data_IF_055807454497
#
_entry.id   IF_055807454497
#
_cell.length_a   1.000
_cell.length_b   1.000
_cell.length_c   1.000
_cell.angle_alpha   90.00
_cell.angle_beta   90.00
_cell.angle_gamma   90.00
#
_symmetry.space_group_name_H-M   'P 1'
#
loop_
_entity.id
_entity.type
_entity.pdbx_description
1 polymer ?
#
# COMPACT_ATOMS: atom_id res chain seq x y z
N UNK A 1 -15.22 -23.57 42.83
CA UNK A 1 -15.51 -22.04 42.00
C UNK A 1 -14.87 -22.05 40.78
N UNK A 2 -15.46 -21.90 40.28
CA UNK A 2 -14.19 -21.34 38.66
C UNK A 2 -13.29 -20.34 39.01
N UNK A 3 -12.41 -19.78 38.97
CA UNK A 3 -12.02 -18.33 38.73
C UNK A 3 -12.53 -18.18 37.53
N UNK A 4 -13.44 -16.78 37.50
CA UNK A 4 -13.71 -16.28 36.17
C UNK A 4 -12.66 -15.58 35.80
N UNK A 5 -11.89 -15.76 34.91
CA UNK A 5 -10.68 -15.60 34.03
C UNK A 5 -10.63 -14.34 33.47
N UNK A 6 -11.10 -13.25 34.47
CA UNK A 6 -11.05 -11.70 34.79
C UNK A 6 -10.21 -11.04 33.58
N UNK A 7 -10.16 -10.78 32.57
CA UNK A 7 -9.37 -9.91 31.41
C UNK A 7 -8.63 -8.97 32.37
N UNK A 8 -7.68 -9.02 31.85
CA UNK A 8 -6.24 -8.28 32.50
C UNK A 8 -6.38 -6.36 31.17
N UNK A 9 -6.88 -6.49 30.44
CA UNK A 9 -7.19 -5.36 29.24
C UNK A 9 -8.16 -4.47 29.82
N UNK A 10 -7.89 -3.34 29.59
CA UNK A 10 -8.77 -1.97 30.03
C UNK A 10 -9.32 -1.61 28.50
N UNK A 11 -10.77 -1.12 28.23
CA UNK A 11 -11.40 -1.16 27.17
C UNK A 11 -11.33 0.45 26.76
N UNK A 12 -10.55 0.80 26.12
CA UNK A 12 -9.89 2.19 25.88
C UNK A 12 -11.60 3.18 24.95
N UNK A 13 -11.59 2.14 23.66
CA UNK A 13 -12.44 2.80 22.87
C UNK A 13 -13.45 2.02 22.31
N UNK A 14 -14.56 1.72 21.52
CA UNK A 14 -15.36 0.70 20.83
C UNK A 14 -15.89 1.55 20.15
N UNK A 15 -15.94 1.63 18.37
CA UNK A 15 -16.12 1.90 17.50
C UNK A 15 -16.75 1.08 16.61
N UNK A 16 -17.76 0.63 16.09
CA UNK A 16 -18.41 -0.26 15.54
C UNK A 16 -18.72 -0.10 13.96
N UNK A 17 -18.98 0.85 13.83
CA UNK A 17 -18.84 1.89 12.69
C UNK A 17 -18.16 2.68 12.03
N UNK A 18 -17.19 2.67 12.76
CA UNK A 18 -15.84 3.22 11.55
C UNK A 18 -15.53 2.86 10.08
N UNK A 19 -15.83 1.35 9.68
CA UNK A 19 -15.93 1.15 8.17
C UNK A 19 -14.10 1.31 7.90
N UNK A 20 -13.54 0.45 8.78
CA UNK A 20 -12.22 0.39 8.20
C UNK A 20 -12.01 -1.13 7.94
N UNK A 21 -11.28 -1.12 6.24
CA UNK A 21 -11.14 -3.04 6.36
C UNK A 21 -9.55 -2.72 5.28
N UNK A 22 -9.17 -3.15 6.23
CA UNK A 22 -7.25 -3.35 5.90
C UNK A 22 -6.85 -4.39 6.85
N UNK A 23 -5.70 -4.72 6.13
CA UNK A 23 -4.74 -5.87 6.66
C UNK A 23 -3.37 -4.86 7.85
N UNK A 24 -3.25 -6.01 8.45
CA UNK A 24 -1.82 -5.32 9.52
C UNK A 24 -0.50 -4.81 8.70
N UNK A 25 -0.52 -5.43 7.46
CA UNK A 25 0.56 -4.47 7.05
C UNK A 25 0.57 -2.97 6.19
N UNK A 26 -1.01 -2.81 6.39
CA UNK A 26 -1.16 -1.65 5.65
C UNK A 26 -1.64 -0.78 7.17
N UNK A 27 -1.05 -0.66 8.31
CA UNK A 27 -1.12 -0.31 9.35
C UNK A 27 0.28 0.46 9.81
N UNK A 28 0.36 1.46 10.48
CA UNK A 28 1.59 2.38 10.69
C UNK A 28 1.10 3.33 12.01
N UNK A 29 2.11 3.31 13.17
CA UNK A 29 1.82 4.11 14.30
C UNK A 29 3.06 5.40 13.61
N UNK A 30 2.52 6.79 13.32
CA UNK A 30 3.74 7.65 13.49
C UNK A 30 3.42 8.79 14.00
N UNK A 31 4.77 9.64 14.83
CA UNK A 31 4.41 10.79 14.53
C UNK A 31 5.01 12.11 13.80
N UNK A 32 3.68 11.92 13.14
CA UNK A 32 4.00 12.57 11.52
C UNK A 32 4.50 14.32 11.90
N UNK A 33 4.28 14.90 13.06
CA UNK A 33 4.45 16.34 13.50
C UNK A 33 5.60 16.45 14.20
N UNK A 34 6.46 15.31 14.86
CA UNK A 34 7.49 15.32 15.60
C UNK A 34 7.10 15.82 16.53
N UNK A 35 5.95 15.71 17.53
CA UNK A 35 5.77 16.41 18.56
C UNK A 35 4.89 15.62 19.57
N UNK A 36 5.55 14.55 19.64
CA UNK A 36 5.30 13.18 20.51
C UNK A 36 3.80 12.71 20.48
N UNK A 37 2.99 13.31 19.76
CA UNK A 37 1.97 12.78 19.58
C UNK A 37 1.24 11.60 18.14
N UNK A 38 1.76 10.54 18.35
CA UNK A 38 1.54 9.38 17.29
C UNK A 38 -0.11 9.36 16.98
N UNK A 39 -0.11 9.36 15.35
CA UNK A 39 -1.28 9.22 14.87
C UNK A 39 -1.39 7.53 14.24
N UNK A 40 -2.60 7.01 14.32
CA UNK A 40 -2.55 5.99 13.69
C UNK A 40 -2.87 5.73 11.73
N UNK A 41 -1.89 5.07 11.52
CA UNK A 41 -2.15 5.63 9.37
C UNK A 41 -2.86 4.65 9.38
N UNK A 42 -3.25 4.37 8.09
CA UNK A 42 -4.18 3.20 7.78
C UNK A 42 -4.13 3.29 6.24
N UNK A 43 -3.88 2.27 5.65
CA UNK A 43 -4.30 2.24 4.04
C UNK A 43 -5.57 1.41 4.11
N UNK A 44 -6.48 1.82 4.21
CA UNK A 44 -7.98 1.52 3.74
C UNK A 44 -8.55 1.41 2.30
N UNK A 45 -8.35 -0.31 2.23
CA UNK A 45 -9.00 -0.67 1.12
C UNK A 45 -10.41 -0.42 0.76
N UNK A 46 -11.14 -0.13 1.39
CA UNK A 46 -12.84 0.40 0.97
C UNK A 46 -13.69 -0.36 0.61
N UNK A 47 -14.73 -0.58 1.05
CA UNK A 47 -15.89 -1.05 0.27
C UNK A 47 -16.54 -0.36 -0.65
N UNK A 48 -16.75 0.92 -0.34
CA UNK A 48 -18.04 1.87 -1.22
C UNK A 48 -17.07 2.22 -2.13
N UNK A 49 -17.42 1.78 -3.28
CA UNK A 49 -17.20 2.00 -5.12
C UNK A 49 -15.77 1.68 -4.79
N UNK A 50 -15.56 0.46 -4.38
CA UNK A 50 -13.47 -0.06 -4.16
C UNK A 50 -12.49 0.99 -4.18
N UNK A 51 -12.91 2.37 -3.60
CA UNK A 51 -12.12 4.01 -3.51
C UNK A 51 -11.44 3.41 -2.04
N UNK A 52 -10.64 3.36 -2.84
CA UNK A 52 -9.05 3.14 -1.65
C UNK A 52 -8.55 4.02 -1.00
N UNK A 53 -8.18 4.59 0.18
CA UNK A 53 -8.12 5.61 0.96
C UNK A 53 -7.08 5.41 1.74
N UNK A 54 -6.15 6.57 2.66
CA UNK A 54 -5.08 6.68 3.01
C UNK A 54 -6.29 7.66 4.33
N UNK A 55 -6.41 6.44 5.41
CA UNK A 55 -6.91 7.75 6.75
C UNK A 55 -5.77 7.41 7.89
N UNK A 56 -6.50 8.93 8.12
CA UNK A 56 -4.92 9.00 9.44
C UNK A 56 -5.93 9.14 10.62
N UNK A 57 -5.86 8.89 11.80
CA UNK A 57 -6.44 8.69 13.04
C UNK A 57 -5.68 10.06 14.03
N UNK A 58 -5.94 10.38 15.22
CA UNK A 58 -5.40 11.40 16.31
C UNK A 58 -6.41 10.87 16.93
N UNK A 59 -5.97 10.08 18.10
CA UNK A 59 -7.08 9.59 19.52
C UNK A 59 -7.93 8.48 18.95
N UNK A 60 -9.18 8.84 18.53
CA UNK A 60 -10.58 8.11 18.10
C UNK A 60 -11.38 9.00 17.40
N UNK A 61 -9.90 10.00 16.71
CA UNK A 61 -10.84 10.99 15.24
C UNK A 61 -10.06 10.78 14.19
N UNK A 62 -10.72 10.71 12.80
CA UNK A 62 -9.86 10.67 11.56
C UNK A 62 -9.62 12.02 11.38
N UNK A 63 -8.39 12.31 11.25
CA UNK A 63 -7.96 13.65 11.19
C UNK A 63 -7.94 14.06 9.71
N UNK A 64 -7.78 12.97 9.13
CA UNK A 64 -7.13 13.08 7.58
C UNK A 64 -7.41 11.79 6.53
N UNK A 65 -8.27 12.58 5.33
CA UNK A 65 -8.30 11.20 4.43
C UNK A 65 -7.78 11.55 2.56
N UNK A 66 -7.21 10.66 2.21
CA UNK A 66 -6.58 10.96 1.40
C UNK A 66 -6.74 9.81 0.08
N UNK A 67 -7.66 9.99 -1.10
CA UNK A 67 -7.31 8.63 -2.35
C UNK A 67 -6.39 8.28 -2.48
N UNK A 68 -6.29 6.91 -2.93
CA UNK A 68 -5.27 6.30 -3.06
C UNK A 68 -5.40 5.77 -4.45
N UNK A 69 -4.43 5.70 -5.55
CA UNK A 69 -4.68 5.57 -7.21
C UNK A 69 -5.11 4.27 -6.86
N UNK A 70 -4.84 3.38 -6.57
CA UNK A 70 -4.94 1.66 -6.07
C UNK A 70 -4.73 0.87 -4.91
N UNK A 71 -4.53 -0.27 -5.00
CA UNK A 71 -4.99 -0.95 -3.60
C UNK A 71 -3.61 -1.11 -2.84
N UNK A 72 -3.88 -0.66 -1.45
CA UNK A 72 -2.87 -0.33 -0.97
C UNK A 72 -2.31 -1.83 -0.55
N UNK A 73 -1.13 -2.09 -0.68
CA UNK A 73 -0.26 -3.84 -0.40
C UNK A 73 0.19 -3.15 1.06
N UNK A 74 1.17 -2.43 1.46
CA UNK A 74 1.88 -2.04 2.61
C UNK A 74 1.77 -0.37 2.90
N UNK A 75 1.59 -0.16 4.26
CA UNK A 75 2.18 1.28 4.64
C UNK A 75 3.33 1.44 5.89
N UNK A 76 3.83 2.02 5.87
CA UNK A 76 5.15 2.25 6.41
C UNK A 76 5.64 4.30 7.19
N UNK A 77 5.98 3.87 8.29
CA UNK A 77 6.76 4.97 8.64
C UNK A 77 8.32 4.97 8.85
N UNK A 78 8.90 6.00 8.01
CA UNK A 78 10.72 6.26 7.66
C UNK A 78 11.14 7.49 8.02
N UNK A 79 12.05 7.61 7.95
CA UNK A 79 13.00 9.66 8.52
C UNK A 79 13.35 9.21 6.95
N UNK A 80 13.24 10.24 5.94
CA UNK A 80 14.15 10.32 4.65
C UNK A 80 15.32 11.03 4.92
N UNK A 81 15.56 11.69 6.05
CA UNK A 81 16.91 12.43 6.11
C UNK A 81 17.40 12.20 8.16
N UNK A 82 18.62 12.55 8.24
CA UNK A 82 19.11 13.00 9.30
C UNK A 82 18.65 14.20 9.89
N UNK A 83 18.19 15.60 9.66
CA UNK A 83 17.98 16.44 10.01
C UNK A 83 17.13 16.81 11.33
N UNK A 84 17.49 17.51 12.16
CA UNK A 84 16.38 17.56 13.47
C UNK A 84 15.63 19.22 13.28
N UNK A 85 14.44 19.12 13.74
CA UNK A 85 13.58 18.31 13.77
C UNK A 85 13.61 16.89 12.97
N UNK A 86 13.49 15.49 13.19
CA UNK A 86 13.30 14.60 12.43
C UNK A 86 12.13 14.20 12.09
N UNK A 87 11.00 14.63 11.20
CA UNK A 87 9.82 14.56 10.77
C UNK A 87 9.61 12.89 10.12
N UNK A 88 8.80 12.43 10.25
CA UNK A 88 8.89 10.98 9.17
C UNK A 88 7.80 11.23 8.26
N UNK A 89 8.18 10.61 7.12
CA UNK A 89 7.37 10.45 6.03
C UNK A 89 6.41 9.12 6.16
N UNK A 90 5.37 9.10 5.52
CA UNK A 90 4.95 7.72 5.58
C UNK A 90 4.82 7.07 3.87
N UNK A 91 5.27 5.91 3.41
CA UNK A 91 5.51 5.17 2.40
C UNK A 91 4.06 4.14 2.27
N UNK A 92 3.54 4.26 0.75
CA UNK A 92 2.49 3.17 0.60
C UNK A 92 2.55 2.87 -0.60
N UNK A 93 2.92 1.72 -0.01
CA UNK A 93 3.00 0.73 -1.57
C UNK A 93 1.57 0.29 -2.40
N UNK A 94 1.16 0.65 -3.37
CA UNK A 94 -0.16 0.46 -3.86
C UNK A 94 0.06 0.47 -5.37
N UNK A 95 0.26 -0.94 -6.02
CA UNK A 95 0.16 -1.07 -7.59
C UNK A 95 2.16 -1.69 -7.17
N UNK A 96 2.74 -0.92 -8.59
CA UNK A 96 4.03 -0.80 -9.00
C UNK A 96 4.37 0.17 -8.68
N UNK A 97 3.84 1.26 -7.97
CA UNK A 97 4.19 2.28 -7.24
C UNK A 97 4.68 2.46 -5.72
N UNK A 98 5.78 3.19 -5.16
CA UNK A 98 5.30 3.45 -3.53
C UNK A 98 5.06 5.07 -3.61
N UNK A 99 4.23 5.38 -2.81
CA UNK A 99 3.59 7.01 -2.80
C UNK A 99 4.00 7.30 -1.48
N UNK A 100 5.09 8.44 -1.23
CA UNK A 100 5.32 8.99 -0.02
C UNK A 100 4.73 9.94 0.29
N UNK A 101 4.48 10.39 1.25
CA UNK A 101 3.62 11.38 1.86
C UNK A 101 4.55 12.48 2.99
N UNK A 102 4.81 13.50 2.71
CA UNK A 102 5.18 14.47 3.93
C UNK A 102 4.44 15.30 4.89
N UNK A 103 3.98 15.11 5.97
CA UNK A 103 3.16 16.33 6.71
C UNK A 103 1.66 15.88 5.54
N UNK A 104 1.39 14.65 5.76
CA UNK A 104 -0.18 14.33 5.03
C UNK A 104 -0.20 14.94 3.52
N UNK A 105 0.74 15.41 3.20
CA UNK A 105 0.45 16.10 1.61
C UNK A 105 1.61 14.71 0.76
N UNK A 106 0.75 14.09 -0.81
CA UNK A 106 2.01 13.97 -1.76
C UNK A 106 3.36 14.25 -1.81
N UNK A 107 4.19 13.80 -1.98
CA UNK A 107 5.46 14.59 -1.92
C UNK A 107 6.03 13.55 -2.60
N UNK A 108 6.84 12.28 -2.85
CA UNK A 108 7.35 11.62 -3.87
C UNK A 108 6.20 10.59 -4.11
N UNK A 109 6.38 9.73 -5.98
CA UNK A 109 6.35 8.91 -6.55
C UNK A 109 7.74 8.04 -7.08
N UNK A 110 7.63 6.74 -6.44
CA UNK A 110 8.54 6.06 -7.01
C UNK A 110 7.71 4.95 -7.87
N UNK A 111 8.87 4.29 -9.11
CA UNK A 111 8.04 3.69 -9.81
C UNK A 111 9.00 2.10 -9.47
N UNK A 112 8.67 0.85 -10.26
CA UNK A 112 9.17 0.19 -9.81
C UNK A 112 9.76 -0.21 -11.42
N UNK A 113 11.45 -0.30 -11.10
CA UNK A 113 11.56 -0.55 -12.53
C UNK A 113 11.37 -1.67 -13.15
N UNK A 114 11.23 -1.60 -14.50
CA UNK A 114 11.13 -2.53 -15.35
C UNK A 114 11.78 -3.52 -15.88
N UNK A 115 11.32 -4.57 -16.04
CA UNK A 115 12.89 -5.03 -16.21
C UNK A 115 11.85 -5.93 -17.88
N UNK A 116 13.49 -6.25 -18.39
CA UNK A 116 13.88 -6.20 -20.12
C UNK A 116 12.50 -7.67 -20.15
N UNK A 117 12.07 -7.48 -21.15
CA UNK A 117 11.27 -8.78 -21.97
C UNK A 117 12.23 -9.48 -22.18
N UNK A 118 12.27 -11.25 -22.14
CA UNK A 118 13.14 -11.54 -23.06
C UNK A 118 13.42 -11.80 -24.67
N UNK A 119 14.74 -11.69 -25.01
CA UNK A 119 14.50 -11.81 -26.78
C UNK A 119 14.13 -12.31 -27.31
N UNK A 120 14.28 -13.92 -26.97
CA UNK A 120 13.26 -14.78 -27.74
C UNK A 120 11.16 -14.74 -27.87
N UNK A 121 10.87 -14.22 -26.45
CA UNK A 121 10.02 -13.72 -26.62
C UNK A 121 8.99 -12.84 -27.36
N UNK A 122 10.17 -11.54 -27.37
CA UNK A 122 9.86 -10.76 -28.13
C UNK A 122 9.97 -10.46 -29.49
N UNK A 123 10.84 -11.59 -29.95
CA UNK A 123 10.76 -12.11 -31.51
C UNK A 123 9.44 -13.06 -31.91
N UNK A 124 9.14 -13.84 -30.54
CA UNK A 124 7.65 -14.34 -31.52
C UNK A 124 6.90 -13.48 -31.33
N UNK A 125 6.38 -12.22 -30.41
CA UNK A 125 5.39 -11.38 -30.42
C UNK A 125 5.81 -10.93 -31.69
N UNK A 126 6.73 -10.05 -31.92
CA UNK A 126 7.31 -9.31 -33.38
C UNK A 126 6.83 -10.43 -34.59
N UNK A 127 7.30 -11.35 -34.53
CA UNK A 127 6.93 -12.32 -35.47
C UNK A 127 5.35 -12.58 -36.09
N UNK A 128 4.46 -12.75 -34.61
CA UNK A 128 3.09 -12.81 -35.31
C UNK A 128 2.50 -11.14 -35.66
N UNK A 129 2.94 -9.92 -34.79
CA UNK A 129 2.36 -9.02 -36.05
C UNK A 129 2.67 -8.64 -36.55
N UNK A 130 3.98 -9.58 -37.85
CA UNK A 130 4.26 -9.34 -38.83
C UNK A 130 3.76 -10.31 -39.57
N UNK A 131 2.87 -11.02 -38.98
CA UNK A 131 2.14 -11.93 -40.05
C UNK A 131 2.90 -13.46 -40.02
N UNK A 132 3.76 -13.48 -39.57
CA UNK A 132 4.67 -14.64 -40.31
C UNK A 132 4.24 -16.14 -38.94
N UNK A 133 3.53 -16.17 -38.25
CA UNK A 133 3.12 -17.50 -37.59
C UNK A 133 1.88 -16.82 -36.62
N UNK A 134 1.29 -17.61 -36.85
CA UNK A 134 -0.17 -17.69 -36.16
C UNK A 134 -0.31 -17.53 -34.79
N UNK A 135 -1.28 -16.92 -34.09
CA UNK A 135 -1.30 -17.32 -32.50
C UNK A 135 -1.30 -18.58 -32.19
N UNK A 136 -1.93 -19.38 -32.61
CA UNK A 136 -1.31 -20.71 -32.31
C UNK A 136 -0.07 -21.39 -32.31
N UNK A 137 0.93 -21.00 -33.37
CA UNK A 137 1.92 -21.44 -33.45
C UNK A 137 2.57 -20.58 -32.44
N UNK A 138 2.46 -19.79 -32.53
CA UNK A 138 3.27 -18.87 -31.10
C UNK A 138 2.89 -19.43 -30.00
N UNK A 139 1.89 -19.74 -29.59
CA UNK A 139 1.69 -20.47 -28.28
C UNK A 139 2.20 -21.63 -28.15
N UNK A 140 2.50 -22.62 -29.20
CA UNK A 140 3.13 -23.56 -28.92
C UNK A 140 4.41 -23.22 -28.44
N UNK A 141 4.87 -22.45 -29.44
CA UNK A 141 6.50 -22.20 -29.31
C UNK A 141 7.46 -21.42 -28.02
N UNK A 142 6.17 -20.50 -27.23
CA UNK A 142 6.42 -20.25 -26.15
C UNK A 142 6.18 -21.21 -24.91
N UNK A 143 5.40 -22.48 -25.47
CA UNK A 143 5.49 -23.53 -24.25
C UNK A 143 6.21 -24.29 -24.20
N UNK A 144 7.26 -24.49 -25.40
CA UNK A 144 8.61 -24.51 -25.43
C UNK A 144 9.92 -24.13 -25.16
N UNK A 145 9.46 -23.06 -24.53
CA UNK A 145 10.84 -21.73 -24.00
C UNK A 145 10.54 -22.03 -22.10
N UNK A 146 9.94 -23.06 -22.07
CA UNK A 146 9.75 -23.15 -20.29
C UNK A 146 11.07 -24.38 -20.12
#
# INVERSE_FOLDING_TARGET
MKEENKSKWLDAHHDPVASLYTFTQCLALSDIKADGDWKLVIGNLGIDNYVTKLKVFQGTTLIHESTLLDLPNGVVSFYMDTHEPRTPAIAVCSGPFIYVFKNLRPYYKFSMPTIDIDPAEQDLWTQVKQEKISPFQMWERLESLK
#
